data_IF_354924965909
#
_entry.id   IF_354924965909
#
_cell.length_a   1.000
_cell.length_b   1.000
_cell.length_c   1.000
_cell.angle_alpha   90.00
_cell.angle_beta   90.00
_cell.angle_gamma   90.00
#
_symmetry.space_group_name_H-M   'P 1'
#
loop_
_entity.id
_entity.type
_entity.pdbx_description
1 polymer ?
#
# COMPACT_ATOMS: atom_id res chain seq x y z
N UNK A 1 -0.61 -3.26 -14.44
CA UNK A 1 0.28 -2.52 -15.62
C UNK A 1 0.10 -1.34 -15.50
N UNK A 2 -0.96 -0.61 -15.12
CA UNK A 2 -0.93 1.14 -15.52
C UNK A 2 -0.25 2.02 -14.35
N UNK A 3 0.19 1.22 -13.11
CA UNK A 3 1.61 1.52 -12.55
C UNK A 3 3.10 1.39 -13.28
N UNK A 4 3.41 0.97 -14.41
CA UNK A 4 4.42 0.95 -15.06
C UNK A 4 4.31 2.29 -15.90
N UNK A 5 3.17 2.89 -16.17
CA UNK A 5 3.39 4.17 -17.13
C UNK A 5 4.71 4.99 -17.17
N UNK A 6 5.18 5.06 -16.21
CA UNK A 6 6.18 6.22 -15.59
C UNK A 6 7.64 5.67 -16.27
N UNK A 7 7.80 4.13 -16.54
CA UNK A 7 8.97 3.38 -16.69
C UNK A 7 9.64 4.64 -18.11
N UNK A 8 8.74 4.41 -19.47
CA UNK A 8 9.75 5.02 -20.40
C UNK A 8 10.44 6.50 -19.72
N UNK A 9 10.38 7.36 -19.07
CA UNK A 9 10.52 8.58 -18.62
C UNK A 9 11.60 8.28 -17.19
N UNK A 10 11.97 6.95 -17.65
CA UNK A 10 13.17 6.43 -16.34
C UNK A 10 14.30 7.06 -16.67
N UNK A 11 14.62 8.47 -16.52
CA UNK A 11 16.29 8.08 -17.07
C UNK A 11 17.36 7.63 -16.83
N UNK A 12 17.76 7.03 -15.58
CA UNK A 12 18.81 6.64 -14.90
C UNK A 12 18.45 4.94 -16.43
N UNK A 13 17.80 4.55 -16.97
CA UNK A 13 17.51 3.36 -17.71
C UNK A 13 18.18 3.95 -19.16
N UNK A 14 18.58 4.90 -19.36
CA UNK A 14 18.86 4.98 -20.74
C UNK A 14 20.52 5.35 -20.28
N UNK A 15 21.34 5.23 -19.62
CA UNK A 15 22.22 5.22 -19.16
C UNK A 15 23.26 4.20 -19.25
N UNK A 16 24.10 4.38 -20.46
CA UNK A 16 25.02 2.95 -20.77
C UNK A 16 25.71 2.42 -19.28
N UNK A 17 26.49 3.14 -18.20
CA UNK A 17 26.88 2.58 -16.94
C UNK A 17 25.85 2.08 -15.77
N UNK A 18 24.90 2.25 -15.84
CA UNK A 18 23.83 1.74 -14.77
C UNK A 18 23.46 0.45 -14.88
N UNK A 19 23.30 -0.44 -13.90
CA UNK A 19 22.96 -1.88 -13.79
C UNK A 19 21.31 -1.77 -12.67
N UNK A 20 20.59 -2.08 -13.52
CA UNK A 20 19.27 -2.47 -13.12
C UNK A 20 18.53 -3.20 -12.78
N UNK A 21 18.29 -3.51 -11.67
CA UNK A 21 17.56 -4.83 -11.24
C UNK A 21 15.80 -4.38 -11.05
N UNK A 22 15.04 -5.26 -11.60
CA UNK A 22 13.26 -4.82 -11.61
C UNK A 22 13.12 -6.21 -10.47
N UNK A 23 13.00 -5.91 -9.44
CA UNK A 23 12.24 -6.94 -8.22
C UNK A 23 10.65 -6.93 -8.64
N UNK A 24 9.75 -7.96 -8.80
CA UNK A 24 8.52 -7.99 -8.96
C UNK A 24 8.10 -9.88 -8.59
N UNK A 25 6.75 -9.83 -8.54
CA UNK A 25 6.04 -10.91 -7.98
C UNK A 25 5.38 -11.31 -9.30
N UNK A 26 5.38 -10.80 -10.57
CA UNK A 26 4.24 -11.14 -11.64
C UNK A 26 5.30 -11.66 -12.40
N UNK A 27 5.50 -12.51 -12.95
CA UNK A 27 6.20 -13.45 -14.06
C UNK A 27 6.31 -12.95 -15.03
N UNK A 28 5.34 -12.06 -15.64
CA UNK A 28 4.97 -11.64 -17.02
C UNK A 28 5.92 -9.93 -16.46
N UNK A 29 6.16 -9.29 -15.77
CA UNK A 29 6.75 -8.14 -15.80
C UNK A 29 7.59 -8.06 -16.33
N UNK A 30 8.67 -8.89 -17.34
CA UNK A 30 9.37 -8.66 -18.53
C UNK A 30 8.68 -8.28 -19.92
N UNK A 31 7.59 -8.78 -20.05
CA UNK A 31 6.58 -9.12 -20.98
C UNK A 31 5.92 -7.40 -20.89
N UNK A 32 5.66 -7.25 -19.87
CA UNK A 32 4.83 -6.45 -20.20
C UNK A 32 5.34 -4.75 -19.90
N UNK A 33 6.59 -4.74 -19.28
CA UNK A 33 7.20 -3.37 -19.58
C UNK A 33 7.83 -3.81 -21.36
N UNK A 34 8.05 -4.60 -21.95
CA UNK A 34 8.33 -4.86 -23.60
C UNK A 34 7.15 -3.97 -24.18
N UNK A 35 6.29 -4.60 -23.74
CA UNK A 35 4.84 -4.66 -24.01
C UNK A 35 4.39 -3.31 -24.26
N UNK A 36 4.33 -2.33 -23.16
CA UNK A 36 4.32 -0.66 -23.01
C UNK A 36 5.27 0.01 -23.99
N UNK A 37 6.53 -0.43 -23.92
CA UNK A 37 7.36 0.22 -24.73
C UNK A 37 7.44 -0.47 -26.08
N UNK A 38 6.72 -0.09 -26.71
CA UNK A 38 6.78 -0.48 -28.25
C UNK A 38 5.39 0.12 -29.02
N UNK A 39 5.43 0.18 -30.00
CA UNK A 39 4.39 0.88 -30.84
C UNK A 39 3.07 -0.38 -31.38
N UNK A 40 1.98 0.18 -31.49
CA UNK A 40 1.50 1.38 -31.08
C UNK A 40 1.09 2.28 -29.90
N UNK A 41 1.74 1.99 -28.48
CA UNK A 41 1.67 1.94 -27.03
C UNK A 41 2.69 2.99 -26.51
N UNK A 42 3.78 3.27 -27.38
CA UNK A 42 5.11 3.89 -27.44
C UNK A 42 5.69 4.44 -28.07
N UNK A 43 6.70 5.23 -28.53
CA UNK A 43 7.37 5.40 -29.65
C UNK A 43 9.00 4.85 -29.28
N UNK A 44 9.60 4.70 -28.02
CA UNK A 44 10.42 3.92 -27.77
C UNK A 44 10.16 2.65 -26.90
N UNK A 45 10.66 2.13 -27.89
CA UNK A 45 11.52 0.29 -27.50
C UNK A 45 11.78 0.23 -26.07
N UNK A 46 11.85 -0.84 -25.12
CA UNK A 46 12.20 -1.37 -24.08
C UNK A 46 13.95 -1.80 -24.35
N UNK A 47 14.34 -1.80 -25.13
CA UNK A 47 15.65 -2.39 -26.11
C UNK A 47 16.28 -1.30 -26.45
N UNK A 48 15.72 0.09 -26.60
CA UNK A 48 16.43 1.49 -26.70
C UNK A 48 17.34 1.90 -25.17
N UNK A 49 16.69 1.18 -24.21
CA UNK A 49 17.33 1.81 -22.54
C UNK A 49 18.73 1.02 -22.72
N UNK A 50 19.85 2.13 -22.54
CA UNK A 50 21.19 1.49 -22.38
C UNK A 50 21.72 1.22 -21.16
N UNK A 51 20.47 1.07 -20.16
CA UNK A 51 21.34 0.51 -18.99
C UNK A 51 21.11 -1.08 -18.92
N UNK A 52 22.42 -2.18 -18.11
CA UNK A 52 22.25 -3.26 -18.15
C UNK A 52 21.33 -3.55 -17.09
N UNK A 53 20.29 -4.23 -17.73
CA UNK A 53 18.70 -4.45 -17.44
C UNK A 53 18.77 -5.86 -17.01
N UNK A 54 17.97 -6.30 -15.54
CA UNK A 54 17.77 -7.65 -15.15
C UNK A 54 16.12 -7.71 -14.70
N UNK A 55 15.83 -8.67 -14.18
CA UNK A 55 14.76 -8.99 -13.73
C UNK A 55 15.05 -10.34 -12.82
N UNK A 56 14.37 -9.98 -11.59
CA UNK A 56 14.20 -11.00 -11.09
C UNK A 56 12.96 -11.28 -9.91
N UNK A 57 12.33 -12.24 -10.43
CA UNK A 57 10.61 -12.53 -9.89
C UNK A 57 10.85 -13.42 -8.59
N UNK A 58 10.02 -12.70 -7.57
CA UNK A 58 9.90 -13.86 -6.55
C UNK A 58 8.59 -14.11 -5.97
N UNK A 59 7.88 -15.35 -4.97
CA UNK A 59 7.14 -15.84 -4.75
C UNK A 59 6.79 -15.13 -3.67
N UNK A 60 5.46 -14.48 -3.64
CA UNK A 60 4.72 -14.05 -2.54
C UNK A 60 5.22 -14.76 -1.19
N UNK A 61 5.35 -14.17 -0.27
CA UNK A 61 5.56 -14.59 1.07
C UNK A 61 7.06 -14.96 1.20
N UNK A 62 8.07 -15.05 0.28
CA UNK A 62 9.18 -15.05 0.09
C UNK A 62 10.06 -13.46 0.97
N UNK A 63 11.16 -13.60 1.76
CA UNK A 63 11.95 -12.64 2.41
C UNK A 63 13.41 -12.73 1.60
N UNK A 64 13.64 -11.67 0.84
CA UNK A 64 14.61 -11.15 0.26
C UNK A 64 15.26 -10.12 0.57
N UNK A 65 16.81 -10.19 0.19
CA UNK A 65 17.76 -8.95 0.61
C UNK A 65 17.96 -8.28 -0.59
N UNK A 66 17.03 -6.99 -0.56
CA UNK A 66 17.47 -5.95 -1.35
C UNK A 66 18.25 -4.78 -1.54
N UNK A 67 19.19 -4.05 -2.09
CA UNK A 67 19.93 -3.08 -1.49
C UNK A 67 20.21 -2.78 -0.12
N UNK A 68 20.48 -3.91 0.71
CA UNK A 68 20.43 -3.71 2.33
C UNK A 68 19.52 -3.57 3.09
N UNK A 69 18.26 -3.56 1.92
CA UNK A 69 16.72 -3.93 3.15
C UNK A 69 16.30 -5.25 2.95
N UNK A 70 15.66 -5.95 4.12
CA UNK A 70 14.94 -7.04 4.04
C UNK A 70 13.73 -7.02 3.46
N UNK A 71 13.11 -7.19 2.29
CA UNK A 71 11.93 -7.10 1.33
C UNK A 71 10.94 -8.24 1.86
N UNK A 72 9.56 -8.39 2.52
CA UNK A 72 9.22 -9.09 2.63
C UNK A 72 7.73 -8.63 1.61
N UNK A 73 7.23 -9.66 0.87
CA UNK A 73 5.91 -9.30 -0.25
C UNK A 73 4.84 -10.20 0.17
N UNK A 74 4.06 -9.61 0.11
CA UNK A 74 2.08 -10.73 0.40
C UNK A 74 1.69 -10.09 -1.08
N UNK A 75 0.78 -11.54 -1.30
CA UNK A 75 -0.29 -10.76 -2.37
C UNK A 75 -1.78 -10.40 -2.25
N UNK A 76 -1.96 -9.50 -2.70
CA UNK A 76 -2.72 -8.65 -2.21
C UNK A 76 -4.27 -9.20 -3.00
N UNK A 77 -5.38 -9.06 -2.44
CA UNK A 77 -7.10 -9.35 -3.21
C UNK A 77 -7.11 -7.61 -3.95
N UNK A 78 -6.99 -7.99 -5.36
CA UNK A 78 -6.87 -6.59 -6.48
C UNK A 78 -7.41 -7.61 -7.86
N UNK A 79 -8.20 -7.01 -9.04
CA UNK A 79 -8.27 -7.78 -10.38
C UNK A 79 -7.44 -7.50 -10.94
N UNK A 80 -6.67 -8.77 -11.48
CA UNK A 80 -5.27 -8.73 -11.70
C UNK A 80 -4.22 -8.98 -11.19
N UNK A 81 -4.71 -9.38 -9.66
CA UNK A 81 -3.38 -9.58 -8.74
C UNK A 81 -2.49 -8.03 -8.68
N UNK A 82 -2.50 -7.94 -7.19
CA UNK A 82 -1.22 -6.77 -6.49
C UNK A 82 -0.78 -7.28 -5.79
N UNK A 83 0.59 -6.95 -5.61
CA UNK A 83 1.57 -6.98 -4.52
C UNK A 83 2.03 -6.67 -3.32
N UNK A 84 1.98 -6.33 -1.80
CA UNK A 84 2.78 -5.20 -0.82
C UNK A 84 3.97 -5.91 -0.66
N UNK A 85 4.39 -4.95 -0.11
CA UNK A 85 5.91 -4.60 0.30
C UNK A 85 6.60 -3.96 1.08
N UNK A 86 7.00 -5.34 2.22
CA UNK A 86 7.81 -4.63 3.72
C UNK A 86 8.75 -4.52 3.44
N UNK A 87 9.42 -3.12 3.65
CA UNK A 87 10.69 -3.22 3.25
C UNK A 87 11.28 -3.26 5.21
N UNK A 88 12.30 -3.84 5.74
CA UNK A 88 13.35 -3.56 6.63
C UNK A 88 15.11 -3.06 6.70
N UNK A 89 15.06 -1.93 7.52
CA UNK A 89 16.75 -1.80 7.39
C UNK A 89 16.41 -1.08 8.83
N UNK A 90 17.89 -0.96 9.51
CA UNK A 90 18.06 -0.30 10.85
C UNK A 90 17.31 -0.20 11.79
N UNK A 91 16.24 -1.45 12.44
CA UNK A 91 15.33 -1.46 12.95
C UNK A 91 14.44 -0.42 12.84
N UNK A 92 13.89 -0.18 11.45
CA UNK A 92 13.02 0.45 10.88
C UNK A 92 12.23 -0.38 9.95
N UNK A 93 10.99 0.06 9.72
CA UNK A 93 9.94 -0.47 8.90
C UNK A 93 8.95 0.09 7.68
N UNK A 94 8.87 -0.15 6.79
CA UNK A 94 8.05 0.81 6.23
C UNK A 94 6.89 -0.18 4.62
N UNK A 95 5.96 0.05 4.92
CA UNK A 95 5.62 -1.25 4.37
C UNK A 95 4.14 -0.44 3.16
N UNK A 96 4.05 -0.74 1.98
CA UNK A 96 3.68 -0.41 0.66
C UNK A 96 2.84 -1.23 0.32
N UNK A 97 1.61 -0.89 0.56
CA UNK A 97 -0.02 -1.66 0.19
C UNK A 97 -0.86 -0.97 -0.64
N UNK A 98 -0.60 -0.75 -1.82
CA UNK A 98 -1.87 -0.35 -2.73
C UNK A 98 -2.33 -0.96 -3.52
N UNK A 99 -3.27 -1.06 -4.26
CA UNK A 99 -4.34 -1.66 -5.27
C UNK A 99 -4.99 -2.88 -4.19
N UNK A 100 -5.87 -2.82 -3.38
CA UNK A 100 -5.75 -4.09 -2.55
C UNK A 100 -7.22 -3.67 -2.12
N UNK A 101 -7.97 -4.27 -2.04
CA UNK A 101 -9.35 -4.64 -1.54
C UNK A 101 -9.34 -5.37 0.08
N UNK A 102 -9.73 -5.32 0.75
CA UNK A 102 -9.85 -5.86 2.26
C UNK A 102 -11.81 -6.24 2.50
N UNK A 103 -11.86 -7.11 2.19
CA UNK A 103 -13.39 -7.69 1.98
C UNK A 103 -13.97 -8.44 3.51
N UNK A 104 -14.94 -8.63 3.69
CA UNK A 104 -15.25 -9.26 4.31
C UNK A 104 -14.82 -9.65 6.13
N UNK A 105 -13.83 -10.48 5.62
CA UNK A 105 -13.21 -11.07 7.21
C UNK A 105 -12.00 -10.21 7.52
N UNK A 106 -11.77 -9.00 7.24
CA UNK A 106 -10.92 -8.07 7.24
C UNK A 106 -11.46 -7.50 8.89
N UNK A 107 -12.68 -7.76 9.70
CA UNK A 107 -12.44 -7.42 10.74
C UNK A 107 -12.11 -8.96 12.03
N UNK A 108 -11.71 -9.61 11.48
CA UNK A 108 -10.90 -10.74 12.16
C UNK A 108 -9.99 -10.61 13.15
N UNK A 109 -9.87 -11.05 14.38
CA UNK A 109 -8.39 -10.91 14.75
C UNK A 109 -7.49 -11.37 14.83
N UNK A 110 -7.37 -12.63 13.84
CA UNK A 110 -6.84 -13.23 12.68
C UNK A 110 -6.89 -13.05 11.74
N UNK A 111 -5.97 -11.51 10.88
CA UNK A 111 -6.45 -11.35 10.00
C UNK A 111 -4.92 -11.14 9.21
N UNK A 112 -4.62 -12.47 8.09
CA UNK A 112 -2.73 -11.88 7.96
C UNK A 112 -2.01 -10.89 7.58
N UNK A 113 -3.35 -10.11 6.88
CA UNK A 113 -2.40 -8.43 6.36
C UNK A 113 -1.80 -7.47 7.42
N UNK A 114 -2.75 -7.63 9.05
CA UNK A 114 -2.34 -7.54 10.60
C UNK A 114 -0.99 -8.01 10.71
N UNK A 115 -0.31 -9.11 10.45
CA UNK A 115 1.15 -9.85 10.69
C UNK A 115 2.08 -8.91 10.13
N UNK A 116 1.14 -8.84 8.73
CA UNK A 116 2.33 -8.52 7.67
C UNK A 116 2.66 -6.73 7.87
N UNK A 117 1.76 -5.49 7.97
CA UNK A 117 1.76 -4.75 8.83
C UNK A 117 2.34 -4.11 9.91
N UNK A 118 2.35 -5.29 10.83
CA UNK A 118 2.18 -5.14 12.48
C UNK A 118 3.93 -4.25 12.67
N UNK A 119 3.06 -3.49 13.80
CA UNK A 119 4.91 -2.42 14.36
C UNK A 119 5.22 -1.37 12.87
N UNK A 120 5.03 -1.23 11.84
CA UNK A 120 5.25 -0.54 10.93
C UNK A 120 5.57 0.86 11.59
N UNK A 121 6.68 1.59 11.36
CA UNK A 121 6.76 2.87 10.83
C UNK A 121 6.08 3.38 10.35
N UNK A 122 5.72 3.27 9.05
CA UNK A 122 4.91 3.77 7.84
C UNK A 122 4.27 2.70 7.37
N UNK A 123 3.13 3.17 7.06
CA UNK A 123 2.11 2.45 6.08
C UNK A 123 1.80 3.25 5.26
N UNK A 124 1.94 3.08 3.93
CA UNK A 124 1.65 3.45 3.09
C UNK A 124 0.22 2.43 2.14
N UNK A 125 -0.77 3.01 2.71
CA UNK A 125 -1.96 2.38 2.19
C UNK A 125 -3.19 2.69 1.31
N UNK A 126 -4.06 2.10 0.24
CA UNK A 126 -4.62 2.62 -0.42
C UNK A 126 -6.27 2.36 0.23
N UNK A 127 -6.33 3.79 0.33
CA UNK A 127 -8.05 3.83 0.23
C UNK A 127 -8.25 5.27 -0.05
N UNK A 128 -8.79 4.83 -1.42
CA UNK A 128 -9.61 6.32 -2.36
C UNK A 128 -10.84 6.84 -2.28
N UNK A 129 -11.61 5.41 -1.36
CA UNK A 129 -12.87 5.41 -1.21
C UNK A 129 -12.94 6.21 0.75
N UNK A 130 -14.29 6.67 0.43
CA UNK A 130 -14.78 6.46 2.14
C UNK A 130 -15.91 5.26 2.10
N UNK A 131 -15.88 4.54 3.74
CA UNK A 131 -16.58 3.54 4.11
C UNK A 131 -17.32 3.15 3.27
N UNK A 132 -19.00 3.83 2.87
CA UNK A 132 -19.66 3.95 2.57
C UNK A 132 -19.92 3.78 0.67
N UNK A 133 -18.74 4.49 0.27
CA UNK A 133 -18.29 3.88 -1.13
C UNK A 133 -17.27 2.78 -1.66
N UNK A 134 -16.64 2.31 -0.80
CA UNK A 134 -15.37 1.41 -0.87
C UNK A 134 -17.20 -0.11 -0.33
N UNK A 135 -17.69 0.07 0.22
CA UNK A 135 -18.93 -0.89 0.90
C UNK A 135 -20.13 -1.26 -0.14
N UNK A 136 -20.05 -0.48 -1.11
CA UNK A 136 -21.23 0.31 -1.92
C UNK A 136 -20.82 0.23 -3.79
N UNK A 137 -20.69 1.27 -3.80
CA UNK A 137 -20.84 1.12 -5.17
C UNK A 137 -19.34 1.10 -5.98
N UNK A 138 -18.89 0.89 -5.46
CA UNK A 138 -17.45 0.62 -5.43
C UNK A 138 -16.70 -1.02 -4.29
N UNK A 139 -17.33 -1.54 -4.71
CA UNK A 139 -17.51 -3.05 -3.91
C UNK A 139 -16.78 -3.86 -5.52
N UNK A 140 -15.29 -4.60 -4.94
CA UNK A 140 -15.22 -4.96 -6.21
C UNK A 140 -14.32 -4.41 -6.78
N UNK A 141 -13.89 -3.57 -6.72
CA UNK A 141 -13.09 -2.70 -7.78
C UNK A 141 -11.55 -2.55 -7.45
N UNK A 142 -11.18 -3.37 -6.01
CA UNK A 142 -9.53 -3.87 -5.75
C UNK A 142 -8.99 -2.29 -4.69
N UNK A 143 -10.09 -2.20 -4.11
CA UNK A 143 -9.23 -0.82 -3.13
C UNK A 143 -9.92 -1.04 -2.15
N UNK A 144 -9.97 0.12 -1.35
CA UNK A 144 -10.34 -0.28 0.70
C UNK A 144 -10.59 1.28 1.15
N UNK A 145 -11.18 1.46 2.22
CA UNK A 145 -11.30 2.75 2.41
C UNK A 145 -10.63 2.88 3.57
N UNK A 146 -10.83 4.91 3.84
CA UNK A 146 -9.63 4.96 5.17
C UNK A 146 -10.13 4.28 6.27
N UNK A 147 -11.38 4.30 6.42
CA UNK A 147 -11.44 3.91 8.05
C UNK A 147 -11.48 2.63 8.26
N UNK A 148 -10.93 1.54 7.50
CA UNK A 148 -10.36 0.21 6.94
C UNK A 148 -9.38 0.13 7.20
N UNK A 149 -8.30 1.28 6.66
CA UNK A 149 -6.66 1.70 7.04
C UNK A 149 -6.62 1.84 8.33
N UNK A 150 -7.25 2.98 9.01
CA UNK A 150 -7.44 3.40 10.50
C UNK A 150 -7.36 2.35 11.35
N UNK A 151 -8.37 1.28 11.06
CA UNK A 151 -8.86 0.30 11.57
C UNK A 151 -7.48 -0.63 11.72
N UNK A 152 -7.29 -0.94 10.59
CA UNK A 152 -5.61 -1.93 10.43
C UNK A 152 -4.83 -1.18 10.99
N UNK A 153 -4.31 -0.25 10.59
CA UNK A 153 -3.18 0.62 11.32
C UNK A 153 -3.19 0.97 12.97
N UNK A 154 -4.31 1.16 13.68
CA UNK A 154 -4.49 0.63 15.27
C UNK A 154 -4.45 -0.55 15.73
N UNK A 155 -4.86 -1.38 15.34
CA UNK A 155 -4.46 -2.83 15.39
C UNK A 155 -3.14 -3.72 15.16
N UNK A 156 -2.54 -3.23 14.63
CA UNK A 156 -1.25 -3.54 13.76
C UNK A 156 -0.53 -2.66 14.32
N UNK A 157 -0.68 -1.55 15.05
CA UNK A 157 0.29 -0.57 15.79
C UNK A 157 1.13 -0.49 15.23
N UNK A 158 0.19 0.53 14.14
CA UNK A 158 1.74 1.37 12.80
C UNK A 158 1.73 2.85 13.20
N UNK A 159 2.70 3.10 13.41
CA UNK A 159 2.84 4.49 14.25
C UNK A 159 2.49 5.79 13.54
N UNK A 160 2.65 5.24 11.79
CA UNK A 160 2.11 6.75 10.78
C UNK A 160 1.36 6.00 9.57
N UNK A 161 0.03 6.15 9.32
CA UNK A 161 -0.05 5.56 8.29
C UNK A 161 -0.88 6.96 7.19
N UNK A 162 0.23 6.58 5.78
CA UNK A 162 -0.17 7.83 4.67
C UNK A 162 -1.17 7.16 3.81
N UNK A 163 -2.31 7.84 3.44
CA UNK A 163 -3.32 7.32 2.43
C UNK A 163 -2.75 7.61 1.31
N UNK A 164 -3.07 6.91 0.06
CA UNK A 164 -2.26 6.75 -0.84
C UNK A 164 -3.82 6.65 -2.12
N UNK A 165 -2.90 5.87 -3.24
CA UNK A 165 -3.97 6.27 -4.19
C UNK A 165 -5.47 7.08 -4.67
N UNK A 166 -5.22 8.25 -4.69
CA UNK A 166 -6.20 9.10 -4.19
C UNK A 166 -7.72 9.00 -5.88
N UNK A 167 -8.88 9.10 -5.73
CA UNK A 167 -10.00 8.98 -6.45
C UNK A 167 -9.56 10.32 -7.98
N UNK A 168 -8.95 9.55 -8.75
CA UNK A 168 -8.54 10.73 -9.99
C UNK A 168 -9.37 12.28 -9.95
N UNK A 169 -10.87 12.05 -10.00
CA UNK A 169 -12.09 12.55 -10.00
C UNK A 169 -12.47 13.99 -8.64
N UNK A 170 -11.23 13.24 -7.22
CA UNK A 170 -10.87 13.65 -6.37
C UNK A 170 -10.52 15.25 -6.45
N UNK A 171 -11.36 16.56 -6.21
CA UNK A 171 -10.62 17.63 -5.86
C UNK A 171 -10.43 17.75 -4.14
N UNK A 172 -8.70 18.47 -4.26
CA UNK A 172 -8.18 19.34 -2.63
C UNK A 172 -9.05 19.47 -2.07
N UNK A 173 -10.33 20.26 -2.06
CA UNK A 173 -11.36 20.21 -1.30
C UNK A 173 -11.64 18.65 -0.60
N UNK A 174 -12.23 17.74 -1.49
CA UNK A 174 -12.45 16.69 -1.35
C UNK A 174 -11.57 16.10 -0.44
N UNK A 175 -10.11 15.90 -0.53
CA UNK A 175 -9.15 15.48 -0.15
C UNK A 175 -9.04 15.85 1.37
N UNK A 176 -8.74 17.36 1.20
CA UNK A 176 -9.01 18.05 2.59
C UNK A 176 -10.17 17.56 3.20
N UNK A 177 -10.97 17.18 3.22
CA UNK A 177 -12.32 17.10 4.33
C UNK A 177 -12.30 15.50 4.18
N UNK A 178 -11.73 14.49 3.26
CA UNK A 178 -11.40 13.27 3.37
C UNK A 178 -10.85 13.08 4.63
N UNK A 179 -9.54 13.85 4.99
CA UNK A 179 -8.19 13.65 5.49
C UNK A 179 -8.69 14.10 6.85
N UNK A 180 -9.66 15.03 7.17
CA UNK A 180 -10.26 15.70 7.97
C UNK A 180 -10.88 14.25 8.90
N UNK A 181 -12.02 14.09 8.43
CA UNK A 181 -13.08 13.00 8.39
C UNK A 181 -12.26 11.58 9.01
N UNK A 182 -11.14 11.13 8.23
CA UNK A 182 -10.35 9.91 8.56
C UNK A 182 -9.78 10.74 10.14
N UNK A 183 -9.40 11.55 10.51
CA UNK A 183 -8.90 11.89 11.99
C UNK A 183 -9.64 12.30 12.57
N UNK A 184 -10.96 12.88 12.75
CA UNK A 184 -11.97 12.84 13.24
C UNK A 184 -12.49 11.92 13.46
N UNK A 185 -12.55 10.36 13.17
CA UNK A 185 -12.53 9.18 13.20
C UNK A 185 -11.69 8.60 14.23
N UNK A 186 -10.58 8.62 13.76
CA UNK A 186 -9.44 8.30 15.19
C UNK A 186 -9.70 9.14 16.02
N UNK A 187 -10.01 9.90 16.39
CA UNK A 187 -10.20 10.95 17.42
C UNK A 187 -11.14 10.53 18.34
N UNK A 188 -12.30 9.99 17.49
CA UNK A 188 -13.51 9.25 18.09
C UNK A 188 -13.24 8.29 18.56
N UNK A 189 -11.93 6.96 18.09
CA UNK A 189 -12.06 5.47 18.74
C UNK A 189 -11.26 5.99 19.97
N UNK A 190 -9.96 6.69 19.43
CA UNK A 190 -9.49 7.16 20.70
C UNK A 190 -10.09 7.36 21.98
N UNK A 191 -10.75 8.45 21.85
CA UNK A 191 -11.82 8.81 23.15
C UNK A 191 -13.06 8.47 23.30
N UNK A 192 -13.28 7.17 22.83
CA UNK A 192 -14.51 6.21 23.30
C UNK A 192 -13.80 4.87 23.51
N UNK A 193 -13.96 4.47 24.86
CA UNK A 193 -14.17 2.93 25.43
C UNK A 193 -15.29 2.54 25.09
N UNK A 194 -16.10 2.45 23.71
CA UNK A 194 -17.20 1.76 23.43
C UNK A 194 -17.00 0.69 23.53
N UNK A 195 -17.92 -0.86 24.40
CA UNK A 195 -17.25 -2.23 24.00
C UNK A 195 -18.29 -2.13 22.55
N UNK A 196 -17.44 -3.45 22.00
CA UNK A 196 -18.14 -4.13 20.90
C UNK A 196 -19.46 -4.80 21.27
N UNK A 197 -20.36 -4.73 20.99
CA UNK A 197 -21.27 -5.49 21.38
C UNK A 197 -21.19 -7.02 21.08
N UNK A 198 -20.51 -8.11 21.86
CA UNK A 198 -20.22 -8.88 21.51
C UNK A 198 -19.02 -9.36 21.72
N UNK A 199 -17.40 -8.46 22.56
CA UNK A 199 -16.72 -9.09 23.00
C UNK A 199 -16.96 -9.17 24.06
N UNK A 200 -16.09 -10.29 24.68
CA UNK A 200 -16.14 -11.00 25.87
C UNK A 200 -15.46 -10.48 26.97
N UNK A 201 -15.55 -10.69 28.55
CA UNK A 201 -15.52 -9.40 29.18
C UNK A 201 -14.13 -9.35 29.28
N UNK A 202 -13.50 -8.35 29.09
CA UNK A 202 -11.75 -8.15 29.25
C UNK A 202 -11.01 -8.28 28.17
N UNK A 203 -11.77 -8.64 26.74
CA UNK A 203 -11.06 -7.67 25.20
C UNK A 203 -12.08 -6.40 25.21
N UNK A 204 -11.36 -5.46 24.94
CA UNK A 204 -11.93 -4.21 24.22
C UNK A 204 -12.34 -4.29 23.01
N UNK A 205 -12.88 -3.47 22.38
CA UNK A 205 -13.51 -3.88 21.31
C UNK A 205 -12.40 -4.40 20.02
N UNK A 206 -11.23 -4.56 19.98
CA UNK A 206 -10.15 -5.25 19.23
C UNK A 206 -9.01 -6.00 19.87
N UNK A 207 -8.70 -6.02 21.13
CA UNK A 207 -7.89 -6.59 21.99
C UNK A 207 -6.98 -5.33 22.83
N UNK A 208 -6.55 -6.04 23.67
CA UNK A 208 -5.82 -5.36 25.01
C UNK A 208 -5.03 -4.10 24.83
N UNK A 209 -4.33 -4.38 23.45
CA UNK A 209 -3.47 -3.57 23.52
C UNK A 209 -3.18 -2.81 22.10
N UNK A 210 -4.10 -2.41 21.37
CA UNK A 210 -4.29 -1.01 20.69
C UNK A 210 -3.36 -0.03 20.68
N UNK A 211 -2.63 0.19 19.83
CA UNK A 211 -1.46 1.61 19.97
C UNK A 211 -2.22 2.34 18.44
N UNK A 212 -3.14 3.34 19.11
CA UNK A 212 -3.72 4.35 17.78
C UNK A 212 -2.43 4.85 16.91
N UNK A 213 -2.37 4.81 15.89
CA UNK A 213 -1.10 5.93 15.01
C UNK A 213 -1.03 7.14 15.27
N UNK A 214 0.32 6.98 15.49
CA UNK A 214 0.64 8.58 16.02
C UNK A 214 0.02 10.40 15.08
N UNK A 215 0.11 9.69 13.69
CA UNK A 215 0.16 10.45 12.53
C UNK A 215 -0.72 9.84 11.33
N UNK A 216 -1.67 10.68 11.11
CA UNK A 216 -2.33 10.02 9.26
C UNK A 216 -1.95 11.27 8.83
N UNK A 217 -2.01 11.03 7.17
CA UNK A 217 -1.19 11.90 6.55
C UNK A 217 -2.10 11.76 4.88
N UNK A 218 -2.12 12.31 4.36
CA UNK A 218 -2.59 12.00 3.04
C UNK A 218 -1.27 12.16 2.09
N UNK A 219 -0.56 11.14 1.18
CA UNK A 219 -0.15 11.26 -0.03
C UNK A 219 -0.04 12.49 -0.46
N UNK A 220 1.13 12.33 -1.08
CA UNK A 220 1.16 13.92 -2.60
C UNK A 220 2.56 13.81 -3.04
N UNK A 221 2.44 14.49 -4.32
CA UNK A 221 4.31 14.29 -5.03
C UNK A 221 4.71 15.33 -4.54
N UNK A 222 6.15 14.99 -4.23
CA UNK A 222 7.21 15.79 -3.23
C UNK A 222 6.88 15.39 -1.86
N UNK A 223 6.15 14.77 -1.56
CA UNK A 223 5.74 14.13 0.53
C UNK A 223 7.11 13.77 0.60
N UNK A 224 7.66 13.96 1.71
CA UNK A 224 8.80 13.40 2.21
C UNK A 224 8.47 12.88 3.42
N UNK A 225 8.69 11.86 4.53
CA UNK A 225 8.23 11.17 5.82
C UNK A 225 9.79 10.77 5.84
N UNK A 226 10.15 10.77 7.28
CA UNK A 226 11.36 10.32 7.63
C UNK A 226 10.57 9.31 8.74
N UNK A 227 11.35 8.42 8.71
CA UNK A 227 10.98 6.77 9.55
C UNK A 227 12.34 6.68 10.30
#
# INVERSE_FOLDING_TARGET
YDHLQGIPFFGPGYVPMNKIVFHGCHEELPDALHKQMQPPYFPVTFDEMKAEISFEIHKPGDMVEVAGYKVLTVEQDHPGLSYGYRFERDGKSIVYSTDAEHRAHHHRKEYPFLDFIRDADLLIFDAPYSFNEAGGAKEDWGHSSNITGVDFASRAQVKHITIFHHDPAGSDKNLSRFLRETRNFLHRRKNTNLPVKNAEPGEGPFGLDERFPEEISLSYDGLIIEV
#
